data_IF_910394868490
#
_entry.id   IF_910394868490
#
_cell.length_a   1.000
_cell.length_b   1.000
_cell.length_c   1.000
_cell.angle_alpha   90.00
_cell.angle_beta   90.00
_cell.angle_gamma   90.00
#
_symmetry.space_group_name_H-M   'P 1'
#
loop_
_entity.id
_entity.type
_entity.pdbx_description
1 polymer ?
#
# COMPACT_ATOMS: atom_id res chain seq x y z
N UNK A 1 13.51 0.02 -6.21
CA UNK A 1 12.30 0.24 -5.71
C UNK A 1 11.25 1.07 -5.14
N UNK A 2 10.31 2.08 -5.87
CA UNK A 2 9.99 2.66 -5.14
C UNK A 2 8.14 2.98 -4.65
N UNK A 3 7.78 3.00 -3.39
CA UNK A 3 6.74 2.90 -2.87
C UNK A 3 5.53 3.48 -3.53
N UNK A 4 4.72 3.71 -4.22
CA UNK A 4 3.21 4.63 -4.32
C UNK A 4 2.45 4.62 -3.54
N UNK A 5 2.65 3.92 -2.23
CA UNK A 5 1.38 3.62 -1.44
C UNK A 5 0.67 4.74 -1.24
N UNK A 6 1.26 6.10 -0.86
CA UNK A 6 0.95 7.28 -0.03
C UNK A 6 0.62 7.70 -1.31
N UNK A 7 0.67 7.62 -2.79
CA UNK A 7 0.18 9.00 -3.63
C UNK A 7 -1.49 7.68 -4.27
N UNK A 8 -0.78 6.27 -4.48
CA UNK A 8 -2.37 5.46 -4.09
C UNK A 8 -3.74 5.98 -3.41
N UNK A 9 -3.10 6.07 -2.09
CA UNK A 9 -4.02 6.80 -0.63
C UNK A 9 -4.32 8.28 -1.39
N UNK A 10 -3.78 9.02 -1.33
CA UNK A 10 -4.31 10.59 -1.48
C UNK A 10 -5.22 10.44 -2.68
N UNK A 11 -4.43 9.93 -3.48
CA UNK A 11 -5.64 9.93 -4.93
C UNK A 11 -6.79 9.45 -4.82
N UNK A 12 -7.27 8.83 -4.28
CA UNK A 12 -8.44 8.33 -3.59
C UNK A 12 -9.00 8.71 -2.20
N UNK A 13 -8.17 9.48 -1.25
CA UNK A 13 -9.05 10.32 -0.24
C UNK A 13 -8.95 9.13 0.87
N UNK A 14 -8.22 8.22 0.50
CA UNK A 14 -8.04 7.13 2.10
C UNK A 14 -7.05 7.53 2.87
N UNK A 15 -7.11 7.28 4.30
CA UNK A 15 -6.61 7.53 5.39
C UNK A 15 -5.68 6.49 5.68
N UNK A 16 -4.13 6.48 6.58
CA UNK A 16 -3.79 5.49 7.14
C UNK A 16 -4.51 4.61 8.00
N UNK A 17 -4.98 5.47 8.57
CA UNK A 17 -6.20 4.80 10.02
C UNK A 17 -7.28 4.24 9.28
N UNK A 18 -7.76 4.45 8.72
CA UNK A 18 -8.90 2.96 7.20
C UNK A 18 -8.10 2.26 6.47
N UNK A 19 -7.12 2.53 6.17
CA UNK A 19 -6.78 1.40 5.44
C UNK A 19 -5.68 0.36 6.41
N UNK A 20 -5.40 0.63 7.36
CA UNK A 20 -5.01 -0.23 8.76
C UNK A 20 -6.04 -1.41 9.29
N UNK A 21 -7.03 -0.44 9.30
CA UNK A 21 -8.26 -1.23 10.56
C UNK A 21 -9.02 -2.36 9.28
N UNK A 22 -9.36 -1.96 8.16
CA UNK A 22 -9.59 -2.75 6.88
C UNK A 22 -8.26 -3.98 6.48
N UNK A 23 -7.67 -3.46 6.31
CA UNK A 23 -6.67 -4.51 5.92
C UNK A 23 -6.53 -5.61 7.14
N UNK A 24 -6.25 -5.20 8.45
CA UNK A 24 -6.48 -5.57 9.76
C UNK A 24 -4.66 -5.75 10.36
N UNK A 25 -3.82 -5.21 10.14
CA UNK A 25 -2.34 -4.70 10.03
C UNK A 25 -1.81 -4.05 11.25
N UNK A 26 -0.97 -4.13 11.51
CA UNK A 26 -0.05 -3.22 12.35
C UNK A 26 0.21 -1.65 11.80
N UNK A 27 0.10 -1.03 12.45
CA UNK A 27 -0.18 0.72 12.06
C UNK A 27 1.48 0.99 11.32
N UNK A 28 2.04 0.76 12.14
CA UNK A 28 4.00 0.84 11.99
C UNK A 28 4.21 -0.21 10.66
N UNK A 29 3.74 -1.10 10.68
CA UNK A 29 3.97 -2.15 8.98
C UNK A 29 2.83 -1.30 7.91
N UNK A 30 1.77 -0.99 7.86
CA UNK A 30 1.67 0.29 6.83
C UNK A 30 2.56 1.42 6.74
N UNK A 31 2.84 2.49 8.02
CA UNK A 31 3.87 3.40 8.03
C UNK A 31 4.76 3.31 7.10
N UNK A 32 5.72 2.01 7.82
CA UNK A 32 7.09 1.39 6.84
C UNK A 32 6.45 1.87 5.19
N UNK A 33 5.33 0.81 4.67
CA UNK A 33 5.49 1.36 3.15
C UNK A 33 5.04 2.76 2.77
N UNK A 34 4.24 3.17 3.63
CA UNK A 34 3.65 4.25 2.99
C UNK A 34 4.60 5.71 2.75
N UNK A 35 6.09 5.59 3.81
CA UNK A 35 6.66 6.40 4.11
C UNK A 35 8.31 6.23 3.20
N UNK A 36 7.94 4.85 2.54
CA UNK A 36 8.84 4.36 1.75
C UNK A 36 9.91 3.77 2.41
N UNK A 37 10.38 3.38 3.26
CA UNK A 37 11.24 2.91 4.46
C UNK A 37 11.16 1.38 4.52
N UNK A 38 10.18 0.69 4.15
CA UNK A 38 9.80 -1.09 4.01
C UNK A 38 11.11 -1.25 2.54
N UNK A 39 12.02 -2.39 2.83
CA UNK A 39 13.11 -2.58 1.99
C UNK A 39 12.48 -4.10 1.38
N UNK A 40 12.00 -4.54 2.31
CA UNK A 40 11.11 -6.34 2.27
C UNK A 40 10.33 -6.51 2.41
N UNK A 41 8.85 -6.28 1.75
CA UNK A 41 7.74 -5.89 2.23
C UNK A 41 7.58 -7.64 2.87
N UNK A 42 6.52 -8.24 3.59
CA UNK A 42 5.85 -9.24 3.30
C UNK A 42 4.93 -9.21 2.38
N UNK A 43 4.79 -10.16 1.48
CA UNK A 43 4.03 -10.41 0.50
C UNK A 43 2.58 -10.50 0.69
N UNK A 44 2.07 -10.90 1.95
CA UNK A 44 0.32 -11.02 2.22
C UNK A 44 0.25 -10.14 3.50
N UNK A 45 0.74 -9.24 3.62
CA UNK A 45 0.82 -8.19 4.41
C UNK A 45 0.21 -6.46 3.13
N UNK A 46 1.14 -7.10 1.74
CA UNK A 46 1.14 -6.09 0.67
C UNK A 46 -0.09 -6.76 0.71
N UNK A 47 -0.59 -7.81 -0.15
CA UNK A 47 -1.82 -8.48 -0.33
C UNK A 47 -2.96 -7.92 0.22
N UNK A 48 -2.72 -7.74 1.68
CA UNK A 48 -4.08 -7.37 2.69
C UNK A 48 -4.44 -5.97 2.51
N UNK A 49 -3.14 -4.90 1.88
CA UNK A 49 -3.37 -3.62 1.88
C UNK A 49 -3.87 -3.42 0.30
N UNK A 50 -3.89 -3.90 -0.38
CA UNK A 50 -4.06 -4.17 -2.07
C UNK A 50 -5.49 -4.09 -1.86
N UNK A 51 -5.73 -5.53 -1.18
CA UNK A 51 -7.18 -5.66 -1.52
C UNK A 51 -7.87 -4.89 -0.32
N UNK A 52 -7.58 -4.52 0.93
CA UNK A 52 -8.17 -3.41 1.53
C UNK A 52 -8.80 -2.02 0.58
N UNK A 53 -7.63 -1.95 -0.45
CA UNK A 53 -7.90 -0.17 -1.06
C UNK A 53 -8.73 -0.48 -1.90
N UNK A 54 -8.73 -1.81 -2.58
CA UNK A 54 -10.19 -2.57 -3.60
C UNK A 54 -11.61 -2.20 -2.84
N UNK A 55 -11.45 -3.33 -2.22
CA UNK A 55 -12.49 -2.84 -1.32
C UNK A 55 -12.77 -1.46 -0.70
N UNK A 56 -12.02 -0.42 -0.33
CA UNK A 56 -12.78 0.70 0.21
C UNK A 56 -12.74 1.68 -0.96
N UNK A 57 -12.02 1.74 -2.46
CA UNK A 57 -12.20 2.31 -3.48
C UNK A 57 -12.95 1.72 -4.65
N UNK A 58 -13.46 0.71 -4.41
CA UNK A 58 -14.52 -0.16 -5.32
C UNK A 58 -13.42 -0.15 -7.04
N UNK A 59 -11.81 0.50 -6.90
CA UNK A 59 -11.37 0.27 -8.03
C UNK A 59 -10.36 -0.87 -7.92
N UNK A 60 -9.94 -1.23 -9.19
CA UNK A 60 -8.84 -2.82 -9.15
C UNK A 60 -7.52 -2.17 -8.78
N UNK A 61 -7.51 -1.91 -7.75
CA UNK A 61 -5.86 -1.55 -7.47
C UNK A 61 -4.77 -2.85 -7.81
N UNK A 62 -3.63 -2.34 -8.38
CA UNK A 62 -2.77 -3.50 -8.51
C UNK A 62 -1.90 -3.52 -7.93
N UNK A 63 -0.53 -4.40 -7.80
CA UNK A 63 0.80 -4.56 -7.30
C UNK A 63 1.67 -2.93 -7.93
N UNK A 64 1.34 -2.57 -9.04
CA UNK A 64 2.32 -1.33 -9.63
C UNK A 64 1.57 -0.25 -9.43
N UNK A 65 0.32 -0.21 -8.94
CA UNK A 65 -0.13 1.17 -8.38
C UNK A 65 0.26 1.57 -7.14
N UNK A 66 0.99 0.66 -5.87
CA UNK A 66 1.74 0.28 -4.77
C UNK A 66 2.73 0.65 -4.55
N UNK A 67 3.61 -0.27 -5.40
CA UNK A 67 5.04 -0.63 -5.54
C UNK A 67 5.00 -0.93 -7.26
N UNK A 68 6.38 0.08 -7.49
CA UNK A 68 7.08 -0.35 -8.59
C UNK A 68 8.41 -0.65 -8.19
N UNK A 69 9.15 -1.37 -9.34
CA UNK A 69 10.25 -1.99 -9.15
C UNK A 69 11.34 -1.18 -10.56
N UNK A 70 12.42 -0.22 -9.97
CA UNK A 70 12.84 0.21 -10.89
C UNK A 70 13.66 -0.70 -10.76
N UNK A 71 14.01 -0.77 -11.86
CA UNK A 71 15.44 -2.08 -12.44
C UNK A 71 16.07 -0.59 -13.30
N UNK A 72 17.20 -0.82 -12.59
CA UNK A 72 18.54 0.08 -13.24
C UNK A 72 18.69 -0.60 -14.76
N UNK A 73 18.84 0.17 -15.33
CA UNK A 73 19.39 -0.26 -17.32
C UNK A 73 21.04 -0.07 -16.53
#
# INVERSE_FOLDING_TARGET
>A
MVWKLKETMDAHGVTRYAVQKEAKIAMNTLRGMYDGTTRRPDLDVLGSIIGALRRMTGQPITLTDVLTLEIGE
#
